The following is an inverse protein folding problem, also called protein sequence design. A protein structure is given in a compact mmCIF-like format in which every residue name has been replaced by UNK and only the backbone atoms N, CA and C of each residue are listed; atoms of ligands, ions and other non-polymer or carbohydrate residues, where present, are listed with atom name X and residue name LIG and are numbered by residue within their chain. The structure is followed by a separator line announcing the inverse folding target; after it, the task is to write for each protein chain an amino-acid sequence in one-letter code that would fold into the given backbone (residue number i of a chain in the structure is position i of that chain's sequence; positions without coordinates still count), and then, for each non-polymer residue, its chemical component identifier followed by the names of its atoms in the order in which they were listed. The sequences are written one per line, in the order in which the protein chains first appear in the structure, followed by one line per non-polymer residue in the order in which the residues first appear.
data_IF_814656994762
#
_entry.id   IF_814656994762
#
_cell.length_a   1.000
_cell.length_b   1.000
_cell.length_c   1.000
_cell.angle_alpha   90.00
_cell.angle_beta   90.00
_cell.angle_gamma   90.00
#
_symmetry.space_group_name_H-M   'P 1'
#
loop_
_entity.id
_entity.type
_entity.pdbx_description
1 polymer ?
#
# COMPACT_ATOMS: atom_id res chain seq x y z
N UNK A 1 -15.06 78.57 -26.12
CA UNK A 1 -13.98 78.06 -25.87
C UNK A 1 -14.21 76.50 -24.89
N UNK A 2 -14.59 76.40 -25.40
CA UNK A 2 -14.92 74.69 -24.63
C UNK A 2 -13.71 73.61 -24.99
N UNK A 3 -13.72 72.83 -23.41
CA UNK A 3 -12.56 72.26 -22.76
C UNK A 3 -13.47 71.19 -22.84
N UNK A 4 -13.17 70.04 -23.82
CA UNK A 4 -13.49 68.74 -23.70
C UNK A 4 -12.15 67.97 -22.65
N UNK A 5 -12.78 67.24 -21.61
CA UNK A 5 -11.88 66.68 -20.26
C UNK A 5 -12.86 64.91 -20.70
N UNK A 6 -12.12 63.89 -21.29
CA UNK A 6 -12.00 62.35 -21.60
C UNK A 6 -11.79 61.86 -20.09
N UNK A 7 -13.10 61.46 -19.34
CA UNK A 7 -12.96 60.55 -18.53
C UNK A 7 -12.17 59.03 -18.24
N UNK A 8 -11.66 58.53 -18.03
CA UNK A 8 -11.26 56.72 -17.76
C UNK A 8 -11.63 56.50 -16.60
N UNK A 9 -12.16 54.98 -17.19
CA UNK A 9 -13.03 53.86 -16.51
C UNK A 9 -12.22 52.93 -15.55
N UNK A 10 -12.18 53.17 -13.78
CA UNK A 10 -10.96 52.67 -13.05
C UNK A 10 -11.04 50.99 -13.29
N UNK A 11 -11.91 50.38 -14.08
CA UNK A 11 -12.43 48.89 -13.79
C UNK A 11 -10.87 48.24 -14.95
N UNK A 12 -10.57 49.28 -15.42
CA UNK A 12 -9.20 48.40 -16.77
C UNK A 12 -8.03 48.75 -16.28
N UNK A 13 -7.68 49.54 -15.22
CA UNK A 13 -6.62 49.60 -14.65
C UNK A 13 -6.28 48.54 -13.47
N UNK A 14 -7.58 48.01 -12.39
CA UNK A 14 -7.25 47.28 -11.45
C UNK A 14 -7.20 45.77 -12.39
N UNK A 15 -7.68 45.26 -13.59
CA UNK A 15 -7.23 44.02 -14.47
C UNK A 15 -6.00 44.45 -15.13
N UNK A 16 -5.50 45.68 -15.73
CA UNK A 16 -3.90 45.14 -16.24
C UNK A 16 -2.71 45.31 -15.01
N UNK A 17 -2.86 45.52 -14.00
CA UNK A 17 -2.66 46.10 -12.26
C UNK A 17 -2.45 44.37 -11.93
N UNK A 18 -3.24 43.73 -11.91
CA UNK A 18 -3.36 42.08 -11.80
C UNK A 18 -2.61 41.41 -13.03
N UNK A 19 -3.19 41.42 -14.33
CA UNK A 19 -1.68 40.68 -15.35
C UNK A 19 -0.73 41.45 -15.47
N UNK A 20 -0.30 42.59 -15.18
CA UNK A 20 1.13 42.92 -15.16
C UNK A 20 1.70 42.04 -13.76
N UNK A 21 1.02 42.19 -12.64
CA UNK A 21 1.65 41.36 -11.56
C UNK A 21 2.35 40.09 -11.82
N UNK A 22 1.26 39.03 -12.64
CA UNK A 22 0.70 37.86 -12.87
C UNK A 22 2.05 37.73 -13.78
N UNK A 23 2.05 38.38 -14.47
CA UNK A 23 3.55 38.61 -16.06
C UNK A 23 4.97 38.22 -14.78
N UNK A 24 4.86 39.20 -13.78
CA UNK A 24 6.23 39.33 -13.01
C UNK A 24 6.55 38.59 -12.31
N UNK A 25 5.67 37.74 -11.68
CA UNK A 25 5.91 36.42 -10.89
C UNK A 25 6.40 35.34 -11.88
N UNK A 26 6.01 35.10 -12.87
CA UNK A 26 6.11 34.04 -14.25
C UNK A 26 7.43 34.47 -13.96
N UNK A 27 7.73 35.49 -15.07
CA UNK A 27 9.06 35.70 -15.30
C UNK A 27 10.14 35.45 -13.93
N UNK A 28 10.29 35.99 -12.69
CA UNK A 28 10.81 35.80 -11.13
C UNK A 28 10.91 34.37 -11.29
N UNK A 29 9.68 33.60 -11.46
CA UNK A 29 10.15 31.77 -11.61
C UNK A 29 11.15 31.28 -12.51
N UNK A 30 10.88 31.91 -13.52
CA UNK A 30 11.65 31.38 -14.84
C UNK A 30 13.40 31.51 -14.32
N UNK A 31 13.30 33.00 -14.13
CA UNK A 31 14.79 32.67 -14.02
C UNK A 31 15.24 32.56 -12.49
N UNK A 32 14.59 32.11 -11.26
CA UNK A 32 15.12 31.28 -10.50
C UNK A 32 15.09 30.22 -11.09
N UNK A 33 15.25 29.40 -11.94
CA UNK A 33 14.79 28.16 -12.30
C UNK A 33 15.82 28.08 -13.05
N UNK A 34 16.62 29.05 -13.78
CA UNK A 34 17.56 28.91 -14.40
C UNK A 34 18.96 29.20 -13.96
N UNK A 35 18.70 29.87 -12.67
CA UNK A 35 19.92 30.28 -12.01
C UNK A 35 20.58 28.83 -10.71
N UNK A 36 19.55 28.03 -10.63
CA UNK A 36 19.56 26.90 -9.99
C UNK A 36 20.23 25.70 -10.62
N UNK A 37 19.87 25.64 -11.97
CA UNK A 37 20.61 24.82 -13.04
C UNK A 37 21.83 25.09 -13.67
N UNK A 38 22.57 26.42 -13.45
CA UNK A 38 23.66 26.67 -13.90
C UNK A 38 24.58 26.22 -12.82
N UNK A 39 24.67 25.60 -11.32
CA UNK A 39 25.55 25.28 -10.74
C UNK A 39 26.17 24.00 -10.53
N UNK A 40 25.66 23.06 -11.81
CA UNK A 40 25.87 21.86 -11.21
C UNK A 40 26.92 21.25 -13.01
N UNK A 41 27.66 22.64 -13.93
CA UNK A 41 28.80 22.17 -14.52
C UNK A 41 30.08 22.80 -14.06
N UNK A 42 30.72 22.42 -13.38
CA UNK A 42 32.19 22.56 -13.67
C UNK A 42 32.68 22.32 -12.12
N UNK A 43 33.48 21.03 -12.05
CA UNK A 43 34.72 21.10 -10.99
C UNK A 43 35.69 19.64 -11.73
N UNK A 44 36.99 20.08 -11.93
CA UNK A 44 37.89 19.06 -12.67
C UNK A 44 38.83 18.53 -11.53
N UNK A 45 38.64 16.71 -11.54
CA UNK A 45 39.23 16.53 -10.96
C UNK A 45 40.01 16.71 -9.66
N UNK A 46 39.95 15.44 -8.44
CA UNK A 46 40.93 15.13 -7.99
C UNK A 46 40.71 13.71 -7.56
N UNK A 47 41.77 12.67 -8.07
CA UNK A 47 41.87 11.52 -7.51
C UNK A 47 42.65 11.28 -6.11
N UNK A 48 41.76 10.80 -5.20
CA UNK A 48 42.74 10.11 -4.40
C UNK A 48 41.75 8.90 -3.65
N UNK A 49 41.96 7.60 -4.00
CA UNK A 49 41.52 6.45 -3.02
C UNK A 49 41.41 6.61 -1.68
N UNK A 50 40.32 6.25 -1.19
CA UNK A 50 40.15 5.93 0.29
C UNK A 50 39.09 4.34 -0.01
N UNK A 51 39.80 3.32 0.51
CA UNK A 51 38.53 2.48 0.50
C UNK A 51 38.01 2.42 1.89
N UNK A 52 37.41 1.52 1.51
CA UNK A 52 35.65 1.06 2.65
C UNK A 52 34.57 1.56 3.17
N UNK A 53 33.75 1.77 1.86
CA UNK A 53 32.25 1.01 2.25
C UNK A 53 31.65 -0.14 0.86
N UNK A 54 32.12 -0.87 0.60
CA UNK A 54 32.33 -1.90 -0.48
C UNK A 54 30.42 -2.97 0.54
N UNK A 55 29.85 -2.44 0.95
CA UNK A 55 28.34 -2.77 1.68
C UNK A 55 27.82 -3.04 0.38
N UNK A 56 28.39 -4.74 -0.36
CA UNK A 56 28.09 -5.45 -2.06
C UNK A 56 26.47 -4.50 -2.26
N UNK A 57 26.31 -4.51 -2.77
CA UNK A 57 25.05 -4.34 -3.80
C UNK A 57 25.25 -5.95 -3.68
N UNK A 58 24.72 -7.24 -2.91
CA UNK A 58 24.17 -8.57 -2.74
C UNK A 58 23.07 -8.24 -3.95
N UNK A 59 23.57 -9.32 -5.21
CA UNK A 59 22.75 -10.11 -5.71
C UNK A 59 21.19 -10.02 -5.80
N UNK A 60 20.49 -9.38 -6.61
CA UNK A 60 19.06 -9.38 -7.05
C UNK A 60 18.93 -10.80 -5.92
N UNK A 61 18.36 -10.63 -4.77
CA UNK A 61 18.43 -11.96 -4.27
C UNK A 61 17.46 -13.06 -4.89
N UNK A 62 17.51 -14.39 -4.45
CA UNK A 62 16.58 -15.68 -4.93
C UNK A 62 15.22 -15.06 -4.49
N UNK A 63 15.28 -14.01 -3.59
CA UNK A 63 13.64 -13.87 -3.18
C UNK A 63 13.11 -12.81 -4.38
N UNK A 64 13.60 -12.33 -5.32
CA UNK A 64 12.82 -11.47 -6.12
C UNK A 64 11.74 -11.71 -7.23
N UNK A 65 12.01 -13.21 -7.69
CA UNK A 65 11.21 -13.74 -8.56
C UNK A 65 10.17 -14.05 -8.12
N UNK A 66 10.50 -14.73 -6.61
CA UNK A 66 9.28 -15.15 -6.00
C UNK A 66 8.47 -14.53 -4.77
N UNK A 67 8.92 -12.79 -5.25
CA UNK A 67 8.05 -11.71 -4.59
C UNK A 67 7.51 -11.11 -5.60
N UNK A 68 7.84 -11.28 -7.09
CA UNK A 68 7.32 -10.25 -8.09
C UNK A 68 6.42 -11.47 -8.48
N UNK A 69 5.99 -12.31 -8.69
CA UNK A 69 5.26 -14.04 -8.67
C UNK A 69 4.10 -13.88 -7.51
N UNK A 70 4.73 -14.11 -6.46
CA UNK A 70 3.48 -13.25 -5.26
C UNK A 70 2.70 -11.65 -5.75
N UNK A 71 3.00 -10.73 -5.85
CA UNK A 71 2.87 -9.56 -6.58
C UNK A 71 1.76 -9.35 -7.99
N UNK A 72 2.46 -10.43 -8.90
CA UNK A 72 2.13 -10.02 -10.36
C UNK A 72 0.55 -9.77 -10.57
N UNK A 73 -0.19 -10.46 -9.63
CA UNK A 73 -1.76 -10.71 -9.48
C UNK A 73 -2.72 -9.53 -8.81
N UNK A 74 -1.51 -8.46 -7.95
CA UNK A 74 -2.37 -7.49 -6.85
C UNK A 74 -2.75 -6.69 -7.54
N UNK A 75 -3.81 -5.35 -6.96
CA UNK A 75 -4.13 -4.61 -8.24
C UNK A 75 -3.31 -2.97 -7.92
N UNK A 76 -1.85 -3.24 -6.84
CA UNK A 76 -1.36 -2.45 -6.59
C UNK A 76 0.10 -3.66 -6.74
N UNK A 77 0.84 -3.69 -8.12
CA UNK A 77 1.91 -4.87 -7.77
C UNK A 77 3.20 -3.39 -7.55
N UNK A 78 3.21 -2.54 -7.49
CA UNK A 78 4.72 -1.76 -7.30
C UNK A 78 4.93 -1.77 -5.29
N UNK A 79 3.77 -1.45 -4.79
CA UNK A 79 3.43 -1.16 -3.59
C UNK A 79 3.85 -2.58 -2.92
N UNK A 80 3.30 -3.86 -3.77
CA UNK A 80 3.51 -5.11 -3.09
C UNK A 80 4.59 -5.05 -2.83
N UNK A 81 5.42 -5.15 -4.08
CA UNK A 81 6.82 -5.43 -4.06
C UNK A 81 7.66 -4.66 -3.31
N UNK A 82 7.70 -3.50 -3.60
CA UNK A 82 8.28 -2.33 -2.54
C UNK A 82 7.63 -2.44 -0.48
N UNK A 83 6.79 -3.12 0.02
CA UNK A 83 6.56 -3.70 1.14
C UNK A 83 7.03 -5.17 1.31
N UNK A 84 7.40 -6.12 0.35
CA UNK A 84 8.09 -6.88 0.40
C UNK A 84 9.42 -7.29 0.48
N UNK A 85 9.76 -6.62 -0.53
CA UNK A 85 11.20 -5.99 -0.51
C UNK A 85 12.22 -5.72 0.65
N UNK A 86 11.61 -4.69 1.96
CA UNK A 86 12.06 -3.93 2.21
C UNK A 86 12.52 -4.67 3.35
N UNK A 87 12.90 -5.93 3.32
CA UNK A 87 12.54 -6.74 4.34
C UNK A 87 13.58 -7.67 4.56
N UNK A 88 14.48 -8.10 5.97
CA UNK A 88 15.85 -9.08 5.64
C UNK A 88 15.47 -10.74 5.30
N UNK A 89 15.86 -10.99 4.56
CA UNK A 89 15.57 -12.09 3.93
C UNK A 89 16.48 -13.52 4.65
N UNK A 90 15.66 -14.30 5.28
CA UNK A 90 15.57 -15.77 6.23
C UNK A 90 15.72 -16.57 5.17
N UNK A 91 16.67 -17.41 5.17
CA UNK A 91 16.79 -18.57 4.14
C UNK A 91 15.80 -19.78 3.79
N UNK A 92 14.79 -19.53 4.94
CA UNK A 92 13.95 -20.77 4.99
C UNK A 92 12.69 -19.90 5.55
N UNK A 93 12.16 -18.76 4.70
CA UNK A 93 10.83 -18.04 4.47
C UNK A 93 10.35 -17.43 2.95
N UNK A 94 10.30 -18.71 2.20
CA UNK A 94 10.13 -18.36 0.76
C UNK A 94 8.92 -18.84 0.66
N UNK A 95 7.51 -18.85 1.64
CA UNK A 95 6.25 -19.80 1.19
C UNK A 95 6.03 -18.17 1.02
N UNK A 96 4.68 -17.99 0.02
CA UNK A 96 3.32 -17.35 -0.10
C UNK A 96 2.84 -16.78 1.26
N UNK A 97 2.68 -18.13 2.34
CA UNK A 97 2.32 -17.94 3.94
C UNK A 97 2.85 -16.67 4.71
N UNK A 98 4.37 -16.82 4.12
CA UNK A 98 5.24 -15.58 5.25
C UNK A 98 5.40 -14.34 4.23
N UNK A 99 4.80 -14.45 3.30
CA UNK A 99 4.60 -13.16 2.90
C UNK A 99 3.83 -12.21 2.91
N UNK A 100 2.57 -13.19 3.11
CA UNK A 100 1.05 -12.51 3.41
C UNK A 100 0.95 -11.83 4.93
N UNK A 101 1.94 -12.77 5.79
CA UNK A 101 1.98 -12.54 7.34
C UNK A 101 2.83 -11.56 7.57
N UNK A 102 4.05 -11.07 6.51
CA UNK A 102 4.77 -10.02 6.54
C UNK A 102 4.19 -8.90 5.88
N UNK A 103 3.23 -9.29 5.13
CA UNK A 103 2.71 -7.94 4.64
C UNK A 103 1.56 -7.04 5.41
N UNK A 104 0.69 -8.08 6.38
CA UNK A 104 0.46 -7.86 7.22
C UNK A 104 1.03 -7.31 8.40
N UNK A 105 1.92 -7.81 8.99
CA UNK A 105 2.41 -7.11 9.77
C UNK A 105 2.95 -5.60 9.33
N UNK A 106 3.08 -5.21 8.26
CA UNK A 106 3.45 -4.20 7.40
C UNK A 106 2.40 -3.28 7.30
N UNK A 107 1.51 -3.58 7.29
CA UNK A 107 -0.21 -2.84 7.42
C UNK A 107 -0.41 -2.25 8.82
N UNK A 108 -0.25 -3.39 9.28
CA UNK A 108 -0.43 -2.81 10.77
C UNK A 108 0.26 -1.69 11.32
N UNK A 109 1.66 -1.71 10.87
CA UNK A 109 2.34 -0.38 11.54
C UNK A 109 1.96 0.82 10.79
N UNK A 110 1.82 0.31 9.46
CA UNK A 110 0.85 1.59 8.62
C UNK A 110 -0.06 2.10 9.50
N UNK A 111 -1.16 1.28 9.97
CA UNK A 111 -2.24 1.76 10.45
C UNK A 111 -1.87 2.54 11.98
N UNK A 112 -1.20 2.08 12.40
CA UNK A 112 -0.50 2.92 14.05
C UNK A 112 -0.17 4.00 13.53
N UNK A 113 0.91 4.20 12.25
CA UNK A 113 1.09 5.18 12.29
C UNK A 113 0.08 6.47 11.35
N UNK A 114 -0.78 6.16 10.81
CA UNK A 114 -1.60 6.69 10.63
C UNK A 114 -2.75 7.27 11.92
N UNK A 115 -3.09 6.43 12.81
CA UNK A 115 -3.57 6.71 14.09
C UNK A 115 -2.82 7.21 15.05
N UNK A 116 -1.50 7.57 15.13
CA UNK A 116 -1.04 8.78 15.45
C UNK A 116 -0.94 9.62 15.04
N UNK A 117 -0.58 9.61 13.71
CA UNK A 117 -1.01 11.46 12.69
C UNK A 117 -2.30 11.87 13.06
N UNK A 118 -3.75 11.20 12.72
CA UNK A 118 -4.71 11.72 13.16
C UNK A 118 -4.94 12.14 14.61
N UNK A 119 -4.66 11.37 15.82
CA UNK A 119 -4.67 11.73 16.97
C UNK A 119 -4.10 13.02 17.32
N UNK A 120 -2.56 13.34 16.67
CA UNK A 120 -1.65 14.56 16.63
C UNK A 120 -2.33 15.62 16.06
N UNK A 121 -2.66 15.48 14.83
CA UNK A 121 -3.80 16.15 14.14
C UNK A 121 -5.12 16.73 14.98
N UNK A 122 -5.52 16.17 15.29
CA UNK A 122 -6.97 16.21 16.84
C UNK A 122 -6.60 17.42 17.59
N UNK A 123 -5.31 17.11 18.43
CA UNK A 123 -4.88 17.79 18.84
C UNK A 123 -4.43 19.38 18.86
N UNK A 124 -4.73 19.59 17.70
CA UNK A 124 -3.59 20.82 16.96
C UNK A 124 -5.47 21.24 16.90
N UNK A 125 -6.52 20.81 16.48
CA UNK A 125 -7.64 21.15 16.18
C UNK A 125 -8.60 21.26 16.95
N UNK A 126 -8.96 22.15 17.61
CA UNK A 126 -9.78 21.60 19.48
C UNK A 126 -11.29 22.19 18.60
N UNK A 127 -11.59 22.18 17.19
CA UNK A 127 -13.11 22.42 17.19
C UNK A 127 -13.56 21.17 17.20
N UNK A 128 -13.48 20.44 16.22
CA UNK A 128 -14.02 18.62 15.82
C UNK A 128 -14.11 17.31 17.03
N UNK A 129 -14.49 17.30 17.73
CA UNK A 129 -13.85 16.09 19.31
C UNK A 129 -14.75 14.94 18.32
N UNK A 130 -15.78 14.53 17.55
CA UNK A 130 -16.66 13.63 17.70
C UNK A 130 -15.76 12.75 16.52
N UNK A 131 -16.03 13.05 15.31
CA UNK A 131 -15.96 12.56 13.85
C UNK A 131 -14.02 11.82 14.04
N UNK A 132 -13.28 12.73 14.51
CA UNK A 132 -11.91 12.30 14.83
C UNK A 132 -11.90 11.13 15.79
N UNK A 133 -12.46 11.13 16.92
CA UNK A 133 -12.33 9.92 17.56
C UNK A 133 -13.20 9.25 17.26
N UNK A 134 -14.44 8.67 16.08
CA UNK A 134 -14.86 7.86 15.52
C UNK A 134 -14.04 7.35 14.49
N UNK A 135 -12.71 7.89 13.18
CA UNK A 135 -11.80 7.37 13.05
C UNK A 135 -10.98 6.74 13.40
N UNK A 136 -10.50 7.43 14.53
CA UNK A 136 -9.33 6.73 15.83
C UNK A 136 -9.97 5.11 15.93
N UNK A 137 -11.23 4.75 16.60
CA UNK A 137 -12.04 3.79 16.91
C UNK A 137 -12.32 2.82 15.55
N UNK A 138 -12.47 3.25 14.48
CA UNK A 138 -12.21 2.43 13.27
C UNK A 138 -10.40 2.08 13.05
N UNK A 139 -9.82 2.72 12.92
CA UNK A 139 -8.64 2.45 12.66
C UNK A 139 -7.96 1.27 14.14
N UNK A 140 -8.60 1.29 15.78
CA UNK A 140 -8.34 0.50 16.29
C UNK A 140 -9.26 -0.99 16.23
N UNK A 141 -9.87 -0.95 15.83
CA UNK A 141 -10.67 -2.46 14.50
C UNK A 141 -10.23 -2.86 13.98
N UNK A 142 -9.42 -1.64 12.95
CA UNK A 142 -8.88 -2.31 11.43
C UNK A 142 -7.26 -3.45 12.40
N UNK A 143 -6.51 -2.56 13.68
CA UNK A 143 -5.72 -3.45 14.17
C UNK A 143 -5.94 -4.61 14.84
N UNK A 144 -7.25 -4.79 15.29
CA UNK A 144 -8.16 -5.89 16.21
C UNK A 144 -8.34 -6.77 15.05
N UNK A 145 -8.51 -6.59 13.92
CA UNK A 145 -8.49 -7.51 12.93
C UNK A 145 -7.30 -8.28 12.12
N UNK A 146 -6.39 -7.13 12.00
CA UNK A 146 -5.12 -7.65 11.25
C UNK A 146 -4.20 -8.69 12.76
N UNK A 147 -4.51 -8.08 13.75
CA UNK A 147 -4.15 -8.74 14.66
C UNK A 147 -4.27 -10.39 14.70
N UNK A 148 -5.59 -10.46 14.80
CA UNK A 148 -6.31 -11.74 14.34
C UNK A 148 -6.14 -12.81 13.10
N UNK A 149 -6.12 -11.77 12.32
CA UNK A 149 -5.39 -12.37 10.81
C UNK A 149 -3.86 -13.04 10.89
N UNK A 150 -3.10 -12.09 11.72
CA UNK A 150 -1.95 -12.66 11.96
C UNK A 150 -2.46 -13.94 12.68
N UNK A 151 -3.18 -13.71 14.12
CA UNK A 151 -2.97 -15.53 14.96
C UNK A 151 -3.65 -16.33 13.78
N UNK A 152 -4.61 -16.72 13.13
CA UNK A 152 -5.05 -17.55 12.10
C UNK A 152 -4.19 -17.95 11.10
N UNK A 153 -3.03 -17.38 10.56
CA UNK A 153 -1.62 -17.75 10.32
C UNK A 153 -0.79 -18.51 10.87
N UNK A 154 -1.15 -17.94 11.92
CA UNK A 154 -0.18 -19.07 13.23
C UNK A 154 -0.74 -20.26 13.57
N UNK A 155 -1.64 -19.89 14.17
CA UNK A 155 -2.55 -21.45 14.31
C UNK A 155 -2.61 -22.54 13.23
N UNK A 156 -2.64 -21.98 11.68
CA UNK A 156 -2.87 -23.35 10.36
C UNK A 156 -1.61 -23.05 9.70
N UNK A 157 -0.71 -23.03 9.95
CA UNK A 157 0.56 -22.92 9.12
C UNK A 157 0.47 -23.77 7.89
N UNK A 158 1.01 -23.64 6.63
CA UNK A 158 0.98 -23.60 5.27
C UNK A 158 1.31 -25.55 5.17
N UNK A 159 2.28 -26.20 6.54
CA UNK A 159 2.61 -27.71 6.41
C UNK A 159 1.41 -28.33 7.22
N UNK A 160 0.04 -27.82 7.29
CA UNK A 160 -0.68 -29.03 8.10
C UNK A 160 -2.07 -28.83 7.41
N UNK A 161 -2.14 -28.36 5.84
CA UNK A 161 -3.19 -28.93 4.62
C UNK A 161 -4.41 -28.51 5.16
N UNK A 162 -5.10 -27.71 6.11
CA UNK A 162 -6.04 -27.29 6.92
C UNK A 162 -6.23 -25.51 5.96
N UNK A 163 -5.57 -25.31 4.74
CA UNK A 163 -5.36 -24.03 4.29
C UNK A 163 -6.92 -23.21 3.90
N UNK A 164 -8.01 -23.91 3.41
CA UNK A 164 -8.82 -23.78 2.66
C UNK A 164 -9.85 -22.78 3.91
N UNK A 165 -10.16 -23.25 5.32
CA UNK A 165 -10.94 -22.24 5.96
C UNK A 165 -9.92 -21.20 6.64
N UNK A 166 -9.15 -21.30 6.83
CA UNK A 166 -7.93 -20.48 7.21
C UNK A 166 -7.82 -19.36 6.14
N UNK A 167 -7.83 -19.43 5.52
CA UNK A 167 -7.90 -18.29 4.14
C UNK A 167 -9.33 -17.98 3.82
N UNK A 168 -10.64 -18.55 4.29
CA UNK A 168 -11.70 -17.99 4.62
C UNK A 168 -11.67 -16.66 5.03
N UNK A 169 -11.62 -17.25 6.70
CA UNK A 169 -11.38 -16.28 7.43
C UNK A 169 -10.45 -14.72 7.55
N UNK A 170 -9.43 -15.02 6.70
CA UNK A 170 -8.41 -14.23 6.31
C UNK A 170 -9.15 -13.10 5.64
N UNK A 171 -9.56 -13.53 4.72
CA UNK A 171 -10.55 -13.00 3.79
C UNK A 171 -11.33 -12.11 4.16
N UNK A 172 -12.16 -12.64 5.39
CA UNK A 172 -13.46 -12.08 6.12
C UNK A 172 -12.49 -10.71 7.02
N UNK A 173 -11.40 -11.08 7.75
CA UNK A 173 -10.80 -9.94 8.48
C UNK A 173 -9.92 -8.99 7.32
N UNK A 174 -9.60 -9.25 6.86
CA UNK A 174 -9.07 -8.15 5.69
C UNK A 174 -9.89 -7.30 5.16
N UNK A 175 -10.79 -7.74 4.91
CA UNK A 175 -12.33 -7.06 4.23
C UNK A 175 -12.67 -6.27 5.05
N UNK A 176 -13.17 -6.35 6.52
CA UNK A 176 -13.41 -6.12 7.23
C UNK A 176 -12.41 -4.65 7.91
N UNK A 177 -11.00 -5.04 8.05
CA UNK A 177 -10.23 -3.68 7.90
C UNK A 177 -10.30 -2.77 7.10
N UNK A 178 -10.64 -3.10 5.71
CA UNK A 178 -10.72 -2.12 4.46
C UNK A 178 -11.97 -1.59 4.81
N UNK A 179 -12.99 -2.13 5.23
CA UNK A 179 -14.25 -1.48 5.57
C UNK A 179 -14.03 -0.70 6.68
N UNK A 180 -13.36 -0.57 7.46
CA UNK A 180 -13.21 0.38 8.93
C UNK A 180 -12.08 1.84 8.08
N UNK A 181 -11.62 1.45 7.16
CA UNK A 181 -10.91 2.51 6.64
C UNK A 181 -11.84 3.54 5.61
N UNK A 182 -12.35 2.73 4.91
CA UNK A 182 -13.70 3.27 4.26
C UNK A 182 -14.30 4.51 5.14
N UNK A 183 -15.20 3.49 6.44
CA UNK A 183 -15.86 3.80 7.22
C UNK A 183 -15.32 5.27 7.74
N UNK A 184 -14.02 5.52 8.66
CA UNK A 184 -13.51 6.38 8.93
C UNK A 184 -13.54 7.73 7.92
N UNK A 185 -13.21 7.43 6.51
CA UNK A 185 -13.44 8.27 5.74
C UNK A 185 -14.66 9.18 5.34
N UNK A 186 -15.59 8.01 4.96
CA UNK A 186 -17.09 8.65 4.51
C UNK A 186 -17.83 9.39 6.11
N UNK A 187 -17.54 9.54 7.18
CA UNK A 187 -17.46 9.47 8.15
C UNK A 187 -17.67 11.16 8.91
N UNK A 188 -17.33 12.00 6.94
CA UNK A 188 -16.52 13.06 7.06
C UNK A 188 -17.81 13.90 5.92
N UNK A 189 -18.12 13.18 5.44
CA UNK A 189 -18.81 12.98 4.16
C UNK A 189 -19.80 14.34 3.91
N UNK A 190 -20.55 14.31 5.03
CA UNK A 190 -21.75 15.24 5.87
C UNK A 190 -21.05 16.35 5.73
N UNK A 191 -19.73 16.55 6.63
CA UNK A 191 -18.92 17.75 6.98
C UNK A 191 -18.32 18.94 6.09
N UNK A 192 -18.51 18.35 4.77
CA UNK A 192 -18.58 18.63 3.50
C UNK A 192 -18.56 20.45 3.47
N UNK A 193 -19.64 20.72 3.89
CA UNK A 193 -19.67 22.71 4.61
C UNK A 193 -18.71 22.53 5.63
N UNK A 194 -18.59 22.28 6.46
CA UNK A 194 -17.13 22.67 7.53
C UNK A 194 -15.99 22.00 7.48
N UNK A 195 -15.39 21.56 6.16
CA UNK A 195 -14.25 20.68 5.40
C UNK A 195 -13.88 21.94 5.01
N UNK A 196 -13.39 22.86 5.45
CA UNK A 196 -13.13 24.01 4.62
C UNK A 196 -11.35 24.02 5.11
N UNK A 197 -11.02 23.07 5.74
CA UNK A 197 -9.97 22.46 5.85
C UNK A 197 -9.29 21.70 5.32
N UNK A 198 -10.34 19.85 4.54
CA UNK A 198 -9.76 19.43 3.21
C UNK A 198 -9.30 18.49 4.57
N UNK A 199 -10.31 18.11 5.67
CA UNK A 199 -9.68 16.53 6.30
C UNK A 199 -9.76 15.50 6.02
N UNK A 200 -11.34 15.26 4.82
CA UNK A 200 -11.58 14.23 4.45
C UNK A 200 -10.38 13.86 3.39
N UNK A 201 -9.99 15.47 2.15
CA UNK A 201 -8.94 14.69 1.56
C UNK A 201 -7.57 14.64 2.54
N UNK A 202 -7.38 14.58 3.28
CA UNK A 202 -5.71 14.46 4.41
C UNK A 202 -6.53 13.36 4.56
N UNK A 203 -7.06 12.36 5.17
CA UNK A 203 -7.56 11.34 5.10
C UNK A 203 -7.83 9.96 4.76
N UNK A 204 -8.47 10.41 3.58
CA UNK A 204 -8.30 9.62 2.33
C UNK A 204 -6.42 9.07 1.75
N UNK A 205 -5.62 10.49 1.65
CA UNK A 205 -4.51 10.32 1.36
C UNK A 205 -3.51 9.42 2.22
N UNK A 206 -4.04 9.80 3.37
CA UNK A 206 -3.20 9.31 4.86
C UNK A 206 -3.60 7.71 4.55
N UNK A 207 -4.68 7.34 4.90
CA UNK A 207 -5.15 5.61 4.81
C UNK A 207 -5.62 4.86 2.99
N UNK A 208 -5.30 5.50 2.05
CA UNK A 208 -4.98 4.76 0.42
C UNK A 208 -4.36 3.60 0.90
N UNK A 209 -2.83 4.25 0.96
CA UNK A 209 -1.99 3.14 1.24
C UNK A 209 -1.98 1.98 2.06
N UNK A 210 -2.77 1.94 3.21
CA UNK A 210 -3.42 0.97 4.07
C UNK A 210 -4.42 -0.18 2.97
N UNK A 211 -5.44 0.85 2.53
CA UNK A 211 -6.18 0.10 1.67
C UNK A 211 -5.52 -0.91 0.55
N UNK A 212 -4.44 0.13 0.09
CA UNK A 212 -3.47 -0.75 -1.13
C UNK A 212 -3.00 -2.10 -0.55
N UNK A 213 -2.61 -1.99 0.62
CA UNK A 213 -1.69 -3.04 1.17
C UNK A 213 -3.01 -3.84 1.35
N UNK A 214 -3.95 -4.02 2.33
CA UNK A 214 -4.69 -4.91 2.31
C UNK A 214 -5.20 -5.34 1.19
N UNK A 215 -6.04 -4.23 0.14
CA UNK A 215 -5.88 -5.23 -1.05
C UNK A 215 -5.23 -6.09 -2.30
N UNK A 216 -3.77 -5.49 -1.69
CA UNK A 216 -2.80 -6.73 -2.65
C UNK A 216 -2.83 -7.79 -1.39
N UNK A 217 -2.77 -8.15 0.28
CA UNK A 217 -3.05 -8.93 0.97
C UNK A 217 -3.94 -10.06 0.29
N UNK A 218 -5.13 -9.45 0.23
CA UNK A 218 -6.41 -10.17 -0.52
C UNK A 218 -6.19 -11.09 -1.59
N UNK A 219 -5.42 -10.61 -2.69
CA UNK A 219 -4.89 -10.53 -3.69
C UNK A 219 -3.86 -11.80 -4.00
N UNK A 220 -2.96 -11.74 -2.45
CA UNK A 220 -1.76 -12.81 -2.48
C UNK A 220 -2.73 -13.91 -1.86
N UNK A 221 -3.52 -13.98 -0.78
CA UNK A 221 -4.58 -15.00 -0.55
C UNK A 221 -5.02 -15.75 -1.61
N UNK A 222 -5.75 -15.26 -2.38
CA UNK A 222 -6.26 -15.30 -3.53
C UNK A 222 -5.53 -16.60 -4.25
N UNK A 223 -4.26 -16.18 -4.72
CA UNK A 223 -2.76 -16.43 -5.38
C UNK A 223 -2.61 -17.90 -4.37
N UNK A 224 -2.59 -17.77 -3.30
CA UNK A 224 -2.21 -19.13 -2.40
C UNK A 224 -3.40 -20.05 -2.49
N UNK A 225 -4.88 -19.77 -3.03
CA UNK A 225 -5.73 -20.96 -2.68
C UNK A 225 -5.73 -21.43 -4.30
N UNK A 226 -5.51 -20.91 -5.19
CA UNK A 226 -4.72 -21.10 -6.62
C UNK A 226 -4.01 -22.26 -7.10
N UNK A 227 -2.84 -21.91 -6.27
CA UNK A 227 -1.54 -22.90 -6.15
C UNK A 227 -2.25 -24.15 -5.28
N UNK A 228 -2.46 -23.32 -4.22
CA UNK A 228 -3.15 -25.08 -3.32
C UNK A 228 -3.98 -25.97 -4.37
N UNK A 229 -4.92 -25.38 -4.92
CA UNK A 229 -5.82 -25.91 -5.80
C UNK A 229 -5.25 -26.60 -6.47
N UNK A 230 -4.09 -26.30 -7.63
CA UNK A 230 -3.38 -26.95 -8.51
C UNK A 230 -2.70 -28.40 -7.76
N UNK A 231 -2.01 -27.74 -6.99
CA UNK A 231 -1.03 -28.90 -6.27
C UNK A 231 -1.89 -30.22 -5.82
N UNK A 232 -3.18 -29.80 -4.83
CA UNK A 232 -3.97 -30.98 -4.82
C UNK A 232 -4.42 -31.85 -6.14
N UNK A 233 -4.71 -30.94 -7.39
CA UNK A 233 -5.40 -31.57 -8.55
C UNK A 233 -4.53 -32.72 -8.65
N UNK A 234 -2.84 -31.72 -8.79
CA UNK A 234 -1.69 -32.74 -9.20
C UNK A 234 -1.29 -34.05 -8.97
N UNK A 235 -1.13 -33.45 -7.21
CA UNK A 235 -1.23 -34.96 -6.48
C UNK A 235 -2.02 -36.01 -6.41
N UNK A 236 -3.63 -35.68 -6.66
CA UNK A 236 -4.44 -36.76 -7.28
C UNK A 236 -4.48 -37.45 -8.66
N UNK A 237 -3.69 -36.38 -9.71
CA UNK A 237 -3.62 -36.96 -11.02
C UNK A 237 -2.30 -37.89 -10.60
N UNK A 238 -0.78 -38.23 -10.14
CA UNK A 238 -0.12 -38.83 -9.42
C UNK A 238 -0.35 -39.77 -8.99
N UNK A 239 -1.49 -39.71 -8.03
CA UNK A 239 -1.61 -40.90 -7.42
C UNK A 239 -2.74 -41.57 -8.27
N UNK A 240 -3.80 -41.44 -9.01
CA UNK A 240 -4.38 -42.21 -10.46
C UNK A 240 -3.06 -42.62 -11.10
N UNK A 241 -2.17 -42.15 -11.51
CA UNK A 241 -1.22 -42.37 -12.98
C UNK A 241 -0.13 -43.67 -12.23
N UNK A 242 -0.52 -43.27 -10.86
CA UNK A 242 0.79 -44.19 -10.12
C UNK A 242 0.20 -45.61 -10.62
N UNK A 243 0.40 -46.90 -11.63
CA UNK A 243 -0.14 -47.87 -11.85
C UNK A 243 0.23 -48.86 -10.56
N UNK A 244 -0.14 -49.72 -10.03
CA UNK A 244 0.58 -50.52 -8.80
C UNK A 244 0.61 -51.71 -9.50
N UNK A 245 1.49 -52.33 -8.69
CA UNK A 245 1.71 -53.64 -9.57
C UNK A 245 0.99 -54.93 -9.30
N UNK A 246 0.47 -54.72 -8.93
CA UNK A 246 -1.19 -55.99 -9.49
C UNK A 246 -2.13 -55.32 -10.18
N UNK A 247 -2.21 -54.19 -10.71
CA UNK A 247 -2.85 -53.74 -12.02
C UNK A 247 -4.23 -53.02 -11.52
N UNK A 248 -4.31 -52.92 -10.34
CA UNK A 248 -5.31 -52.69 -9.54
C UNK A 248 -5.37 -51.22 -8.48
N UNK A 249 -6.26 -50.05 -9.03
CA UNK A 249 -6.40 -48.90 -8.33
C UNK A 249 -6.25 -48.73 -6.80
N UNK A 250 -5.41 -48.16 -6.44
CA UNK A 250 -5.35 -48.53 -4.48
C UNK A 250 -6.38 -47.94 -4.13
N UNK A 251 -7.02 -47.28 -4.81
CA UNK A 251 -8.30 -47.16 -3.78
C UNK A 251 -9.80 -48.11 -4.11
N UNK A 252 -9.60 -49.34 -4.66
CA UNK A 252 -10.47 -49.88 -5.19
C UNK A 252 -9.96 -51.14 -3.93
N UNK A 253 -11.59 -51.50 -3.33
CA UNK A 253 -11.35 -52.69 -2.44
C UNK A 253 -11.06 -54.10 -2.80
N UNK A 254 -10.66 -54.95 -1.81
CA UNK A 254 -10.02 -56.23 -2.60
C UNK A 254 -11.24 -57.15 -3.15
N UNK A 255 -12.58 -56.87 -2.72
CA UNK A 255 -13.82 -57.56 -3.21
C UNK A 255 -14.16 -56.86 -4.52
N UNK A 256 -13.24 -55.67 -4.98
CA UNK A 256 -13.99 -55.60 -6.35
C UNK A 256 -12.71 -55.50 -7.30
N UNK A 257 -11.61 -56.15 -7.20
CA UNK A 257 -10.50 -56.67 -7.78
C UNK A 257 -10.69 -57.93 -8.72
#
# INVERSE_FOLDING_TARGET
MESNTTVENPTQTSKNLTKTRKKTIILIFLTLTTLLFASILNDPSSTHARDHALTTLSLASPLHPIIKNACANTLYPSLCFTTLSSLPVSKNSTSLHHFLERAINRTMKQVASARLDIATHQEMDSQEKNAPNDCLEMLDQTLYELGQAIDDLHIFPASKGHLHRSYGNLKTLLSAAMTNENTCIDGFSDLEEIDSKGLKAYLQNLLAPISQMISNCLAMIKQAEIVNRKETLTSRKVLMNKKPADGFLEWMATADR
#
